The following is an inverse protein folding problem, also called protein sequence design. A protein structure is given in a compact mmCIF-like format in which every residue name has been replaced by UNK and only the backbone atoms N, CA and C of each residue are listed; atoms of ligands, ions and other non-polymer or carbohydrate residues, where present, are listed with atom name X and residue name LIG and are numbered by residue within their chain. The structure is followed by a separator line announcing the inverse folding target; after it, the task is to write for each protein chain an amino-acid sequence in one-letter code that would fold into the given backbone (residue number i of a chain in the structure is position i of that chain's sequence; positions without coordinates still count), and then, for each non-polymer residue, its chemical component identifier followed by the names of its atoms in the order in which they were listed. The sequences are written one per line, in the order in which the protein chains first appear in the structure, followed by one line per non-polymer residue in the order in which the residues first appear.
data_IF_892160750067
#
_entry.id   IF_892160750067
#
_cell.length_a   1.000
_cell.length_b   1.000
_cell.length_c   1.000
_cell.angle_alpha   90.00
_cell.angle_beta   90.00
_cell.angle_gamma   90.00
#
_symmetry.space_group_name_H-M   'P 1'
#
loop_
_entity.id
_entity.type
_entity.pdbx_description
1 polymer ?
#
# COMPACT_ATOMS: atom_id res chain seq x y z
N UNK A 1 22.73 -7.38 -11.11
CA UNK A 1 23.80 -6.65 -11.93
C UNK A 1 24.72 -7.51 -12.43
N UNK A 2 25.56 -7.94 -13.40
CA UNK A 2 26.59 -8.13 -13.53
C UNK A 2 27.83 -7.63 -13.90
N UNK A 3 28.94 -6.39 -13.12
CA UNK A 3 29.56 -5.58 -13.32
C UNK A 3 30.75 -5.97 -14.30
N UNK A 4 31.04 -6.96 -14.31
CA UNK A 4 32.27 -7.39 -15.35
C UNK A 4 31.99 -7.94 -16.79
N UNK A 5 30.02 -7.92 -16.92
CA UNK A 5 29.32 -7.97 -18.21
C UNK A 5 28.66 -7.36 -18.81
N UNK A 6 28.39 -5.93 -18.26
CA UNK A 6 26.88 -5.76 -18.85
C UNK A 6 25.86 -5.61 -19.41
N UNK A 7 25.48 -7.41 -18.80
CA UNK A 7 24.42 -7.65 -18.92
C UNK A 7 23.01 -7.05 -18.04
N UNK A 8 22.07 -7.09 -18.31
CA UNK A 8 20.84 -6.99 -17.52
C UNK A 8 20.22 -8.18 -17.49
N UNK A 9 20.19 -8.99 -16.73
CA UNK A 9 18.84 -10.44 -16.73
C UNK A 9 17.75 -9.82 -16.12
N UNK A 10 16.41 -10.12 -16.32
CA UNK A 10 15.17 -9.65 -16.33
C UNK A 10 14.99 -10.43 -15.14
N UNK A 11 14.82 -10.02 -13.99
CA UNK A 11 14.18 -10.31 -12.87
C UNK A 11 12.20 -10.69 -12.80
N UNK A 12 11.81 -11.82 -12.35
CA UNK A 12 10.14 -12.07 -12.20
C UNK A 12 9.47 -10.60 -11.23
N UNK A 13 10.71 -10.19 -10.35
CA UNK A 13 9.93 -9.18 -9.95
C UNK A 13 10.07 -7.93 -10.79
N UNK A 14 11.06 -7.50 -11.70
CA UNK A 14 11.17 -6.15 -12.60
C UNK A 14 10.26 -6.75 -13.60
N UNK A 15 9.51 -7.51 -14.13
CA UNK A 15 8.67 -7.96 -14.72
C UNK A 15 7.06 -7.29 -14.36
N UNK A 16 7.04 -7.38 -13.21
CA UNK A 16 5.62 -7.25 -12.69
C UNK A 16 5.46 -5.95 -12.16
N UNK A 17 6.74 -5.20 -11.83
CA UNK A 17 6.85 -3.56 -11.64
C UNK A 17 6.34 -2.89 -12.82
N UNK A 18 6.86 -3.56 -14.03
CA UNK A 18 6.82 -2.86 -15.44
C UNK A 18 4.87 -3.13 -15.05
N UNK A 19 4.71 -4.65 -15.72
CA UNK A 19 3.36 -4.54 -15.50
C UNK A 19 2.34 -3.55 -15.39
N UNK A 20 2.33 -3.48 -13.90
CA UNK A 20 1.51 -2.73 -12.94
C UNK A 20 2.05 -1.19 -12.99
N UNK A 21 2.99 -0.77 -13.45
CA UNK A 21 3.73 0.49 -12.92
C UNK A 21 4.10 0.63 -11.95
N UNK A 22 4.61 -0.22 -11.18
CA UNK A 22 4.98 -0.03 -9.73
C UNK A 22 6.73 0.53 -9.39
N UNK A 23 6.98 2.08 -8.84
CA UNK A 23 7.70 2.13 -8.64
C UNK A 23 9.00 1.48 -7.87
N UNK A 24 10.55 1.06 -8.22
CA UNK A 24 11.10 -0.10 -7.86
C UNK A 24 11.27 -0.04 -5.99
N UNK A 25 11.63 0.84 -5.55
CA UNK A 25 10.91 1.34 -4.24
C UNK A 25 9.61 0.45 -3.76
N UNK A 26 8.79 0.36 -4.13
CA UNK A 26 7.80 -0.29 -3.68
C UNK A 26 7.63 -1.33 -3.97
N UNK A 27 8.56 -1.93 -4.89
CA UNK A 27 8.79 -3.45 -5.54
C UNK A 27 10.01 -3.88 -4.25
N UNK A 28 10.62 -3.04 -3.59
CA UNK A 28 11.97 -3.91 -2.65
C UNK A 28 11.18 -3.72 -1.09
N UNK A 29 10.41 -2.91 -1.09
CA UNK A 29 9.21 -2.96 0.25
C UNK A 29 8.67 -4.56 0.08
N UNK A 30 7.61 -4.54 -1.07
CA UNK A 30 7.29 -6.15 -1.05
C UNK A 30 7.95 -6.99 -1.29
N UNK A 31 9.27 -7.16 -2.04
CA UNK A 31 10.37 -7.91 -1.23
C UNK A 31 10.58 -8.30 -0.30
N UNK A 32 10.95 -7.62 0.36
CA UNK A 32 11.22 -7.28 2.26
C UNK A 32 9.73 -8.23 3.34
N UNK A 33 8.99 -7.68 2.88
CA UNK A 33 7.64 -7.04 4.16
C UNK A 33 6.87 -8.92 3.51
N UNK A 34 6.80 -8.65 2.03
CA UNK A 34 5.81 -10.05 2.06
C UNK A 34 6.18 -11.17 2.12
N UNK A 35 5.46 -12.66 2.80
CA UNK A 35 5.71 -13.37 3.78
C UNK A 35 4.26 -14.41 3.68
N UNK A 36 4.70 -15.61 3.44
CA UNK A 36 3.73 -16.44 3.19
C UNK A 36 2.43 -16.81 4.39
N UNK A 37 3.35 -15.71 5.74
CA UNK A 37 1.73 -15.95 6.82
C UNK A 37 1.31 -14.27 6.67
N UNK A 38 1.66 -14.11 6.01
CA UNK A 38 1.25 -12.39 5.88
C UNK A 38 -0.31 -12.41 6.48
N UNK A 39 -0.96 -12.04 7.53
CA UNK A 39 -2.29 -11.81 7.31
C UNK A 39 -2.80 -10.43 7.08
N UNK A 40 -4.26 -10.16 6.63
CA UNK A 40 -5.00 -9.40 6.16
C UNK A 40 -4.29 -8.01 6.61
N UNK A 41 -4.05 -7.76 7.84
CA UNK A 41 -3.81 -6.89 8.72
C UNK A 41 -2.37 -5.93 8.07
N UNK A 42 -1.42 -7.11 8.07
CA UNK A 42 -0.15 -7.17 7.54
C UNK A 42 -0.05 -7.00 5.91
N UNK A 43 -1.09 -7.05 5.16
CA UNK A 43 -1.21 -6.63 3.31
C UNK A 43 -1.79 -5.25 3.64
N UNK A 44 -2.56 -4.99 3.75
CA UNK A 44 -3.20 -3.66 4.62
C UNK A 44 -1.75 -3.14 4.39
N UNK A 45 -0.77 -2.92 5.54
CA UNK A 45 0.38 -2.47 6.38
C UNK A 45 1.15 -2.28 5.37
N UNK A 46 1.72 -3.40 4.43
CA UNK A 46 2.26 -3.06 3.41
C UNK A 46 1.77 -2.28 1.97
N UNK A 47 0.81 -2.85 1.99
CA UNK A 47 0.00 -1.65 0.75
C UNK A 47 0.06 0.06 1.42
N UNK A 48 0.19 0.36 2.37
CA UNK A 48 -0.12 1.71 2.92
C UNK A 48 1.50 1.92 2.73
N UNK A 49 2.32 1.63 2.88
CA UNK A 49 3.72 1.59 2.86
C UNK A 49 4.68 1.96 1.17
N UNK A 50 3.68 1.93 0.02
CA UNK A 50 3.90 1.99 -1.27
C UNK A 50 4.58 3.50 -1.40
N UNK A 51 5.49 3.27 -1.76
CA UNK A 51 6.06 4.71 -2.30
C UNK A 51 5.15 5.86 -3.27
N UNK A 52 4.48 5.09 -4.01
CA UNK A 52 3.36 5.83 -4.79
C UNK A 52 2.53 6.65 -3.62
N UNK A 53 2.31 6.37 -2.43
CA UNK A 53 1.69 7.48 -1.57
C UNK A 53 2.37 8.40 -0.83
N UNK A 54 3.82 8.48 -1.38
CA UNK A 54 4.86 9.27 -0.36
C UNK A 54 4.33 10.94 -0.67
N UNK A 55 3.57 11.51 -1.69
CA UNK A 55 3.07 12.52 -1.35
C UNK A 55 1.58 12.91 -1.08
N UNK A 56 1.34 11.80 0.04
CA UNK A 56 0.00 11.66 0.54
C UNK A 56 0.18 12.00 1.84
N UNK A 57 0.93 13.49 2.58
CA UNK A 57 1.52 13.77 3.91
C UNK A 57 0.04 13.96 4.67
N UNK A 58 0.13 13.48 5.74
CA UNK A 58 -0.61 14.01 6.79
C UNK A 58 -0.73 15.52 6.91
N UNK A 59 -1.78 16.00 7.67
CA UNK A 59 -2.14 17.49 8.35
C UNK A 59 -2.80 17.48 9.19
N UNK A 60 -2.32 18.76 9.95
CA UNK A 60 -3.34 18.58 11.18
C UNK A 60 -4.65 18.75 11.41
N UNK A 61 -5.28 19.13 10.27
CA UNK A 61 -6.67 19.45 10.19
C UNK A 61 -7.20 18.43 9.92
N UNK A 62 -7.13 17.16 9.44
CA UNK A 62 -7.57 16.28 8.93
C UNK A 62 -7.53 15.41 10.37
N UNK A 63 -6.94 15.05 11.22
CA UNK A 63 -6.28 14.77 12.32
C UNK A 63 -7.02 13.91 13.21
N UNK A 64 -8.00 14.87 13.27
CA UNK A 64 -9.41 14.66 14.39
C UNK A 64 -10.26 13.67 13.22
N UNK A 65 -10.36 13.71 12.35
CA UNK A 65 -11.65 12.54 11.24
C UNK A 65 -10.69 11.52 11.21
N UNK A 66 -8.88 11.44 11.11
CA UNK A 66 -8.62 10.36 10.80
C UNK A 66 -8.56 9.54 11.83
N UNK A 67 -8.29 9.85 13.08
CA UNK A 67 -9.00 9.28 14.26
C UNK A 67 -10.60 8.69 14.43
N UNK A 68 -11.15 9.40 14.25
CA UNK A 68 -12.35 9.28 14.05
C UNK A 68 -12.90 7.45 12.76
N UNK A 69 -12.13 7.95 12.37
CA UNK A 69 -12.35 6.80 11.01
C UNK A 69 -11.31 5.52 11.03
N UNK A 70 -10.02 6.09 12.02
CA UNK A 70 -9.51 4.56 12.72
C UNK A 70 -10.29 3.99 13.79
N UNK A 71 -10.98 4.52 14.36
CA UNK A 71 -12.15 4.22 15.78
C UNK A 71 -12.91 3.01 14.92
N UNK A 72 -13.81 3.90 13.99
CA UNK A 72 -15.17 3.37 13.62
C UNK A 72 -15.27 2.49 12.51
N UNK A 73 -14.16 2.72 11.40
CA UNK A 73 -14.57 2.36 9.85
C UNK A 73 -13.13 1.35 10.05
N UNK A 74 -12.10 0.83 10.52
CA UNK A 74 -11.27 0.15 10.22
C UNK A 74 -11.14 -1.26 11.28
N UNK A 75 -11.52 -2.00 10.26
CA UNK A 75 -11.72 -3.44 11.17
C UNK A 75 -10.38 -4.24 11.69
N UNK A 76 -9.15 -3.68 10.38
CA UNK A 76 -8.17 -4.32 11.02
C UNK A 76 -7.21 -3.40 11.84
N UNK A 77 -6.43 -3.72 12.67
CA UNK A 77 -5.18 -3.30 13.53
C UNK A 77 -4.13 -2.69 12.45
N UNK A 78 -4.30 -1.42 12.73
CA UNK A 78 -3.64 -0.53 12.29
C UNK A 78 -2.25 0.20 13.75
N UNK A 79 -0.88 -0.29 13.31
CA UNK A 79 0.31 -0.16 14.11
C UNK A 79 0.81 1.29 13.83
N UNK A 80 0.54 1.92 12.39
CA UNK A 80 0.92 3.22 12.19
C UNK A 80 0.64 4.02 12.96
N UNK A 81 0.87 5.64 13.54
CA UNK A 81 -0.40 6.71 14.29
C UNK A 81 -0.85 7.89 12.68
N UNK A 82 -1.62 8.32 12.71
CA UNK A 82 -2.61 9.14 12.16
C UNK A 82 -1.50 9.97 11.35
N UNK A 83 -0.39 10.60 11.65
CA UNK A 83 0.32 11.43 11.00
C UNK A 83 1.33 11.18 10.28
N UNK A 84 1.56 9.86 10.07
CA UNK A 84 2.15 8.76 9.48
C UNK A 84 1.53 8.66 8.18
N UNK A 85 2.44 8.78 7.06
CA UNK A 85 1.75 8.78 5.73
C UNK A 85 1.24 7.39 5.78
N UNK A 86 1.90 6.43 6.22
CA UNK A 86 1.80 5.17 5.59
C UNK A 86 0.00 4.69 7.08
N UNK A 87 0.22 5.25 8.23
CA UNK A 87 -1.13 5.28 9.15
C UNK A 87 -2.27 5.71 8.17
N UNK A 88 -2.45 7.07 7.62
CA UNK A 88 -3.42 8.01 6.76
C UNK A 88 -3.64 7.27 5.53
N UNK A 89 -2.90 6.27 4.64
CA UNK A 89 -3.17 5.89 3.84
C UNK A 89 -3.94 4.42 4.05
N UNK A 90 -3.67 3.44 4.95
CA UNK A 90 -4.02 2.65 5.64
C UNK A 90 -6.01 2.97 6.26
N UNK A 91 -5.52 4.06 6.97
CA UNK A 91 -7.15 4.62 7.51
C UNK A 91 -7.72 4.77 6.59
N UNK A 92 -7.86 5.34 5.10
CA UNK A 92 -8.21 5.60 4.09
C UNK A 92 -9.00 4.69 3.22
N UNK A 93 -7.77 3.41 3.11
CA UNK A 93 -8.20 2.43 2.24
C UNK A 93 -8.97 1.68 3.33
N UNK A 94 -9.09 1.14 4.07
CA UNK A 94 -9.87 0.40 4.97
C UNK A 94 -11.54 1.39 5.53
N UNK A 95 -11.11 2.27 5.21
CA UNK A 95 -12.56 3.48 5.18
C UNK A 95 -13.57 3.35 3.91
N UNK A 96 -13.02 3.62 2.78
CA UNK A 96 -13.36 2.85 1.88
C UNK A 96 -13.96 1.45 1.31
N UNK A 97 -13.04 0.70 1.96
CA UNK A 97 -13.50 -0.88 1.90
C UNK A 97 -14.96 -0.94 2.80
N UNK A 98 -14.95 -0.32 3.78
CA UNK A 98 -15.90 0.30 5.05
C UNK A 98 -16.99 0.21 4.48
N UNK A 99 -17.21 1.50 3.16
CA UNK A 99 -18.01 2.42 2.88
C UNK A 99 -18.30 3.56 4.07
N UNK A 100 -17.44 3.89 4.55
CA UNK A 100 -17.44 4.59 5.36
C UNK A 100 -17.35 6.36 5.25
N UNK A 101 -18.03 7.30 6.01
CA UNK A 101 -18.82 8.43 5.59
C UNK A 101 -17.67 9.37 5.39
N UNK A 102 -16.85 10.15 4.92
CA UNK A 102 -14.88 10.88 4.91
C UNK A 102 -16.26 12.46 4.33
N UNK A 103 -16.15 13.31 5.83
CA UNK A 103 -16.73 14.54 5.21
C UNK A 103 -15.65 15.81 4.94
N UNK A 104 -14.17 15.46 4.99
CA UNK A 104 -13.27 16.63 4.49
C UNK A 104 -12.97 16.27 3.10
N UNK A 105 -12.79 17.41 2.57
CA UNK A 105 -12.38 17.45 0.67
C UNK A 105 -11.19 16.78 0.50
N UNK A 106 -10.25 17.33 1.29
CA UNK A 106 -8.87 16.59 0.74
C UNK A 106 -8.75 15.14 0.97
N UNK A 107 -9.51 14.58 2.24
CA UNK A 107 -9.28 13.36 2.11
C UNK A 107 -9.97 12.43 1.60
N UNK A 108 -11.35 13.39 0.89
CA UNK A 108 -11.95 12.58 -0.01
C UNK A 108 -11.26 12.26 -1.53
N UNK A 109 -10.57 13.34 -1.73
CA UNK A 109 -9.78 13.14 -2.80
C UNK A 109 -8.37 12.22 -2.23
N UNK A 110 -7.70 12.03 -1.50
CA UNK A 110 -6.70 11.13 -1.27
C UNK A 110 -7.29 10.20 -1.11
N UNK A 111 -8.58 9.94 -0.62
CA UNK A 111 -9.09 8.69 -0.64
C UNK A 111 -9.02 8.00 -1.99
N UNK A 112 -9.68 8.48 -3.06
CA UNK A 112 -9.83 8.49 -4.10
C UNK A 112 -8.39 8.06 -5.35
N UNK A 113 -7.46 8.59 -4.59
CA UNK A 113 -5.86 9.01 -5.26
C UNK A 113 -5.52 6.90 -5.07
N UNK A 114 -5.47 7.03 -3.29
CA UNK A 114 -4.98 5.90 -2.28
C UNK A 114 -6.18 4.27 -3.36
N UNK A 115 -7.15 4.34 -3.48
CA UNK A 115 -8.05 3.54 -4.11
C UNK A 115 -7.31 3.06 -5.52
N UNK A 116 -7.43 3.87 -6.45
CA UNK A 116 -6.81 4.30 -7.98
C UNK A 116 -5.50 3.39 -7.65
N UNK A 117 -4.63 3.55 -7.10
CA UNK A 117 -3.33 3.02 -6.53
C UNK A 117 -3.18 1.52 -6.53
N UNK A 118 -4.26 1.28 -5.20
CA UNK A 118 -4.24 0.35 -4.69
C UNK A 118 -4.85 -0.69 -5.47
N UNK A 119 -5.60 -0.88 -6.19
CA UNK A 119 -5.69 -1.72 -7.33
C UNK A 119 -4.78 -2.57 -8.11
N UNK A 120 -3.78 -1.68 -8.92
CA UNK A 120 -2.75 -1.78 -9.33
C UNK A 120 -1.77 -2.89 -8.10
N UNK A 121 -1.55 -2.57 -7.62
CA UNK A 121 -0.04 -2.74 -6.40
C UNK A 121 -1.16 -3.68 -5.88
N UNK A 122 -2.07 -4.48 -5.24
CA UNK A 122 -2.99 -5.73 -4.81
C UNK A 122 -2.89 -6.62 -6.25
N UNK A 123 -2.84 -6.14 -7.40
CA UNK A 123 -2.78 -7.25 -8.55
C UNK A 123 -1.25 -7.58 -8.86
N UNK A 124 -0.25 -7.00 -8.22
CA UNK A 124 1.46 -6.64 -8.17
C UNK A 124 1.07 -7.84 -6.81
N UNK A 125 1.23 -7.45 -5.87
CA UNK A 125 1.48 -8.22 -4.48
C UNK A 125 0.76 -9.59 -4.88
N UNK A 126 -0.05 -10.07 -5.48
CA UNK A 126 -0.56 -11.00 -5.83
C UNK A 126 -0.10 -11.67 -6.86
N UNK A 127 0.63 -11.44 -7.67
CA UNK A 127 1.55 -11.91 -9.19
C UNK A 127 3.08 -12.56 -7.94
N UNK A 128 3.41 -12.01 -7.27
CA UNK A 128 4.37 -11.84 -6.33
C UNK A 128 3.92 -13.20 -5.75
N UNK A 129 3.06 -13.05 -4.80
CA UNK A 129 2.80 -14.61 -4.06
C UNK A 129 2.53 -15.50 -4.88
N UNK A 130 1.58 -15.68 -6.14
CA UNK A 130 1.71 -16.71 -6.71
C UNK A 130 3.46 -17.16 -7.59
N UNK A 131 3.91 -16.21 -7.88
CA UNK A 131 5.36 -16.60 -8.68
C UNK A 131 6.43 -17.21 -7.51
N UNK A 132 5.92 -16.89 -6.63
CA UNK A 132 6.79 -17.80 -4.83
C UNK A 132 5.83 -19.24 -4.53
N UNK A 133 4.62 -19.34 -5.32
CA UNK A 133 4.22 -20.37 -4.58
C UNK A 133 3.54 -20.22 -3.78
N UNK A 134 2.70 -19.17 -3.10
CA UNK A 134 2.23 -18.81 -1.92
C UNK A 134 0.79 -19.05 -1.89
N UNK A 135 0.23 -19.97 -2.67
CA UNK A 135 -0.94 -20.65 -2.12
C UNK A 135 -1.26 -21.19 -0.66
N UNK A 136 -2.24 -20.05 -0.47
CA UNK A 136 -3.00 -20.43 0.65
C UNK A 136 -4.61 -21.43 0.50
#
# INVERSE_FOLDING_TARGET
FYEDTDYFEIQDIGRIASNYYITYKSMEIFNDKLKVQNKEANILSIISQSSEFADLKSREEEAKELERLKENACPCQIKQTTDDTAGKVNILLQSYLSNANIDDFALISDSAFVVQNTSRIVRALFEIALNRNWAQ
#
